data_IF_258982181420
#
_entry.id   IF_258982181420
#
_cell.length_a   1.000
_cell.length_b   1.000
_cell.length_c   1.000
_cell.angle_alpha   90.00
_cell.angle_beta   90.00
_cell.angle_gamma   90.00
#
_symmetry.space_group_name_H-M   'P 1'
#
loop_
_entity.id
_entity.type
_entity.pdbx_description
1 polymer ?
#
# COMPACT_ATOMS: atom_id res chain seq x y z
N UNK A 1 51.18 23.80 -32.57
CA UNK A 1 51.00 22.37 -32.27
C UNK A 1 50.15 21.77 -31.44
N UNK A 2 48.83 21.30 -31.59
CA UNK A 2 47.98 21.31 -30.50
C UNK A 2 48.20 19.49 -30.17
N UNK A 3 48.21 19.61 -28.39
CA UNK A 3 47.85 18.20 -27.77
C UNK A 3 47.40 17.83 -27.65
N UNK A 4 46.54 16.45 -28.63
CA UNK A 4 45.62 15.37 -28.71
C UNK A 4 45.44 14.92 -27.36
N UNK A 5 44.74 15.44 -26.59
CA UNK A 5 44.53 14.54 -25.13
C UNK A 5 43.46 13.54 -25.82
N UNK A 6 44.21 11.97 -25.40
CA UNK A 6 43.20 10.57 -25.77
C UNK A 6 42.81 10.30 -24.40
N UNK A 7 41.21 10.68 -24.81
CA UNK A 7 39.95 10.18 -23.60
C UNK A 7 40.04 8.46 -23.93
N UNK A 8 40.79 7.83 -22.82
CA UNK A 8 40.32 6.19 -22.65
C UNK A 8 39.58 6.15 -21.53
N UNK A 9 38.24 6.37 -21.56
CA UNK A 9 37.25 5.69 -20.69
C UNK A 9 37.28 4.12 -20.47
N UNK A 10 36.98 3.95 -19.62
CA UNK A 10 37.42 2.25 -19.32
C UNK A 10 36.02 1.55 -18.79
N UNK A 11 35.74 0.88 -20.30
CA UNK A 11 35.28 -0.36 -20.49
C UNK A 11 34.17 -0.71 -18.98
N UNK A 12 33.69 -0.31 -18.65
CA UNK A 12 32.77 -0.95 -17.24
C UNK A 12 32.54 -1.98 -17.28
N UNK A 13 33.18 -3.29 -16.84
CA UNK A 13 32.78 -4.93 -16.70
C UNK A 13 31.22 -4.96 -16.39
N UNK A 14 29.97 -5.36 -17.23
CA UNK A 14 28.84 -5.81 -17.04
C UNK A 14 28.86 -6.74 -15.53
N UNK A 15 28.73 -6.00 -14.52
CA UNK A 15 28.84 -6.64 -13.38
C UNK A 15 27.40 -7.41 -13.36
N UNK A 16 27.47 -9.05 -13.99
CA UNK A 16 26.54 -9.98 -13.83
C UNK A 16 25.24 -10.02 -12.49
N UNK A 17 24.11 -9.92 -13.96
CA UNK A 17 22.51 -9.58 -12.65
C UNK A 17 22.63 -9.97 -11.39
N UNK A 18 22.56 -8.57 -10.25
CA UNK A 18 21.89 -9.42 -9.34
C UNK A 18 20.61 -10.15 -9.40
N UNK A 19 21.07 -11.43 -8.54
CA UNK A 19 20.01 -12.60 -8.92
C UNK A 19 19.69 -11.99 -7.72
N UNK A 20 17.87 -11.49 -8.21
CA UNK A 20 17.11 -11.08 -7.55
C UNK A 20 16.94 -12.40 -6.96
N UNK A 21 17.01 -11.75 -5.18
CA UNK A 21 16.59 -13.34 -4.22
C UNK A 21 14.96 -13.76 -5.01
N UNK A 22 15.11 -14.80 -5.25
CA UNK A 22 13.41 -15.31 -6.22
C UNK A 22 13.07 -15.59 -4.30
N UNK A 23 12.40 -14.56 -3.93
CA UNK A 23 11.20 -14.79 -2.96
C UNK A 23 10.77 -16.03 -3.27
N UNK A 24 10.79 -16.73 -2.79
CA UNK A 24 9.59 -17.70 -2.82
C UNK A 24 8.28 -17.88 -2.68
N UNK A 25 7.32 -17.50 -3.81
CA UNK A 25 6.02 -17.40 -3.76
C UNK A 25 4.90 -17.41 -2.40
N UNK A 26 5.16 -18.65 -1.85
CA UNK A 26 5.23 -18.49 -0.29
C UNK A 26 5.43 -17.93 0.71
N UNK A 27 6.55 -17.29 0.55
CA UNK A 27 7.30 -16.25 1.27
C UNK A 27 6.81 -14.83 1.39
N UNK A 28 6.28 -14.76 0.05
CA UNK A 28 5.83 -13.33 -0.02
C UNK A 28 4.11 -13.24 0.04
N UNK A 29 3.61 -14.26 -0.26
CA UNK A 29 2.04 -14.12 -0.26
C UNK A 29 1.98 -13.88 1.67
N UNK A 30 2.63 -14.83 2.19
CA UNK A 30 1.98 -14.41 3.85
C UNK A 30 2.70 -12.54 4.25
N UNK A 31 4.32 -12.55 4.02
CA UNK A 31 4.48 -11.16 4.59
C UNK A 31 3.02 -10.04 4.03
N UNK A 32 2.73 -10.28 2.84
CA UNK A 32 1.69 -9.47 2.04
C UNK A 32 0.40 -9.36 2.73
N UNK A 33 -0.07 -10.65 2.88
CA UNK A 33 -1.35 -10.93 4.45
C UNK A 33 -1.26 -10.26 5.56
N UNK A 34 -0.10 -10.05 5.74
CA UNK A 34 0.18 -9.49 7.56
C UNK A 34 0.52 -8.14 6.99
N UNK A 35 0.99 -7.20 5.99
CA UNK A 35 1.47 -5.92 5.80
C UNK A 35 -0.12 -5.40 5.47
N UNK A 36 -1.44 -6.23 4.43
CA UNK A 36 -2.36 -5.69 4.13
C UNK A 36 -3.27 -5.53 5.85
N UNK A 37 -3.22 -6.41 6.54
CA UNK A 37 -3.64 -6.24 7.99
C UNK A 37 -3.25 -5.15 8.90
N UNK A 38 -2.36 -4.88 8.76
CA UNK A 38 -0.99 -3.90 9.59
C UNK A 38 -1.66 -2.68 8.88
N UNK A 39 -2.31 -2.35 7.65
CA UNK A 39 -2.66 -1.07 6.98
C UNK A 39 -4.29 -1.03 7.32
N UNK A 40 -4.94 -2.10 7.61
CA UNK A 40 -6.37 -2.15 8.17
C UNK A 40 -6.44 -1.80 9.59
N UNK A 41 -5.46 -2.40 10.32
CA UNK A 41 -5.41 -2.31 11.64
C UNK A 41 -5.14 -0.58 11.39
N UNK A 42 -4.16 0.24 11.27
CA UNK A 42 -4.22 1.55 11.33
C UNK A 42 -5.30 2.24 10.51
N UNK A 43 -6.20 1.75 9.73
CA UNK A 43 -7.56 2.64 9.46
C UNK A 43 -8.03 2.40 10.29
N UNK A 44 -8.61 1.70 11.26
CA UNK A 44 -9.08 1.30 12.25
C UNK A 44 -8.75 2.19 13.47
N UNK A 45 -7.47 2.25 14.00
CA UNK A 45 -7.02 3.36 15.00
C UNK A 45 -7.16 4.76 14.11
N UNK A 46 -7.21 5.05 12.77
CA UNK A 46 -7.60 6.41 12.50
C UNK A 46 -8.76 6.74 12.65
N UNK A 47 -9.66 5.87 12.06
CA UNK A 47 -11.12 5.72 12.62
C UNK A 47 -11.61 6.20 14.02
N UNK A 48 -10.94 5.59 14.53
CA UNK A 48 -11.54 5.71 16.50
C UNK A 48 -10.67 7.42 16.70
N UNK A 49 -9.63 7.72 16.42
CA UNK A 49 -9.25 9.10 16.35
C UNK A 49 -10.50 10.02 15.81
N UNK A 50 -10.31 9.92 14.78
CA UNK A 50 -11.69 10.54 13.89
C UNK A 50 -12.57 10.82 14.31
N UNK A 51 -13.17 9.54 15.38
CA UNK A 51 -14.53 9.91 15.94
C UNK A 51 -14.22 11.08 17.16
N UNK A 52 -13.11 10.66 18.07
CA UNK A 52 -12.98 11.16 19.05
C UNK A 52 -12.75 12.87 19.07
N UNK A 53 -11.59 13.02 18.17
CA UNK A 53 -11.38 14.09 18.32
C UNK A 53 -11.77 14.84 17.19
N UNK A 54 -12.68 14.69 16.19
CA UNK A 54 -13.41 15.32 14.80
C UNK A 54 -12.90 16.50 14.27
N UNK A 55 -11.74 16.20 13.79
CA UNK A 55 -10.99 17.15 13.23
C UNK A 55 -10.80 17.06 11.51
N UNK A 56 -10.94 17.98 10.82
CA UNK A 56 -10.79 17.68 9.56
C UNK A 56 -9.80 17.14 8.74
N UNK A 57 -8.46 17.25 9.80
CA UNK A 57 -7.60 16.61 9.29
C UNK A 57 -7.88 15.16 9.66
N UNK A 58 -7.97 15.10 10.78
CA UNK A 58 -8.41 13.43 11.27
C UNK A 58 -9.15 12.61 10.36
N UNK A 59 -10.12 13.12 10.31
CA UNK A 59 -10.96 12.97 8.84
C UNK A 59 -10.65 12.68 7.45
N UNK A 60 -9.60 13.54 7.45
CA UNK A 60 -8.90 13.36 6.08
C UNK A 60 -7.73 12.06 5.74
N UNK A 61 -7.24 11.95 6.97
CA UNK A 61 -6.36 10.88 7.20
C UNK A 61 -7.01 9.55 6.95
N UNK A 62 -8.28 9.68 7.17
CA UNK A 62 -9.06 8.36 7.70
C UNK A 62 -9.67 7.84 6.41
N UNK A 63 -10.02 8.70 5.94
CA UNK A 63 -10.29 8.56 4.16
C UNK A 63 -9.31 8.24 3.48
N UNK A 64 -7.60 8.83 3.61
CA UNK A 64 -6.74 8.49 2.98
C UNK A 64 -5.92 6.58 3.14
N UNK A 65 -6.40 6.28 4.37
CA UNK A 65 -6.24 4.89 4.80
C UNK A 65 -7.01 4.21 4.57
N UNK A 66 -8.38 4.59 4.62
CA UNK A 66 -9.76 3.18 3.81
C UNK A 66 -9.47 3.49 2.07
N UNK A 67 -9.37 4.66 1.45
CA UNK A 67 -8.93 4.22 0.07
C UNK A 67 -7.84 3.29 -0.30
N UNK A 68 -6.50 3.88 0.28
CA UNK A 68 -5.35 2.73 0.51
C UNK A 68 -5.90 0.72 0.75
N UNK A 69 -6.52 0.68 1.64
CA UNK A 69 -6.88 -0.45 2.58
C UNK A 69 -7.36 -1.16 1.16
N UNK A 70 -8.70 -0.19 0.50
CA UNK A 70 -9.98 -0.47 -0.24
C UNK A 70 -8.79 -1.02 -1.69
N UNK A 71 -7.82 -0.28 -2.24
CA UNK A 71 -7.19 -0.59 -3.04
C UNK A 71 -6.42 -2.14 -3.10
N UNK A 72 -5.67 -2.29 -1.65
CA UNK A 72 -5.21 -3.57 -1.20
C UNK A 72 -6.27 -4.60 -1.40
N UNK A 73 -7.41 -4.44 -1.54
CA UNK A 73 -8.38 -5.48 -1.44
C UNK A 73 -8.98 -5.99 -3.31
N UNK A 74 -8.68 -5.17 -3.64
CA UNK A 74 -8.88 -5.41 -5.27
C UNK A 74 -7.94 -7.00 -5.76
N UNK A 75 -8.73 -7.89 -6.91
CA UNK A 75 -8.05 -8.94 -7.17
C UNK A 75 -6.50 -8.55 -7.69
N UNK A 76 -5.63 -9.37 -7.48
CA UNK A 76 -3.84 -8.78 -7.49
C UNK A 76 -4.03 -9.32 -9.26
N UNK A 77 -3.20 -8.06 -9.74
CA UNK A 77 -3.03 -8.12 -11.45
C UNK A 77 -1.54 -9.05 -11.22
N UNK A 78 -1.48 -9.84 -12.06
CA UNK A 78 0.08 -10.57 -12.90
C UNK A 78 1.62 -8.98 -12.45
N UNK A 79 2.14 -9.62 -12.02
CA UNK A 79 3.51 -10.56 -11.69
C UNK A 79 2.80 -11.04 -10.39
N UNK A 80 2.13 -10.52 -9.64
CA UNK A 80 1.40 -10.37 -8.35
C UNK A 80 0.52 -10.81 -7.80
N UNK A 81 -0.13 -11.99 -8.62
CA UNK A 81 -1.68 -12.52 -8.59
C UNK A 81 -1.34 -13.40 -6.88
N UNK A 82 -0.16 -13.76 -5.96
CA UNK A 82 -0.13 -14.31 -4.75
C UNK A 82 0.01 -13.15 -3.73
N UNK A 83 -0.57 -12.23 -4.05
CA UNK A 83 -0.07 -10.72 -3.23
C UNK A 83 -1.43 -10.42 -2.73
N UNK A 84 -2.30 -10.90 -2.11
CA UNK A 84 -3.78 -10.23 -2.10
C UNK A 84 -4.01 -11.37 -1.01
N UNK A 85 -5.31 -10.63 -0.31
CA UNK A 85 -6.38 -11.24 0.96
C UNK A 85 -6.63 -12.32 0.38
N UNK A 86 -7.29 -13.72 1.02
CA UNK A 86 -7.80 -14.17 0.87
C UNK A 86 -9.30 -14.33 0.78
N UNK A 87 -9.83 -14.22 -0.91
CA UNK A 87 -11.17 -13.76 -1.36
C UNK A 87 -11.96 -13.62 -0.30
N UNK A 88 -12.17 -14.45 0.95
CA UNK A 88 -13.43 -14.22 2.10
C UNK A 88 -13.33 -13.32 2.89
N UNK A 89 -11.76 -13.24 3.21
CA UNK A 89 -11.23 -11.94 4.22
C UNK A 89 -11.53 -10.78 3.02
N UNK A 90 -11.08 -10.08 1.88
CA UNK A 90 -11.10 -9.83 1.13
C UNK A 90 -12.74 -8.91 1.02
N UNK A 91 -13.63 -10.01 0.78
CA UNK A 91 -15.07 -9.68 0.44
C UNK A 91 -15.88 -8.53 2.13
N UNK A 92 -14.91 -9.44 3.13
CA UNK A 92 -15.30 -8.86 4.49
C UNK A 92 -14.90 -7.48 4.52
N UNK A 93 -13.47 -7.19 4.41
CA UNK A 93 -12.74 -6.20 4.62
C UNK A 93 -13.36 -4.66 3.15
N UNK A 94 -14.28 -5.23 2.44
CA UNK A 94 -14.57 -4.21 1.42
C UNK A 94 -16.11 -3.64 2.09
N UNK A 95 -16.70 -4.40 2.54
CA UNK A 95 -17.70 -4.01 3.12
C UNK A 95 -17.35 -3.41 3.92
N UNK A 96 -16.41 -3.62 5.39
CA UNK A 96 -16.16 -2.69 5.96
C UNK A 96 -15.66 -1.15 5.82
N UNK A 97 -14.54 -1.06 4.55
CA UNK A 97 -14.43 0.27 3.73
C UNK A 97 -15.58 0.41 3.66
N UNK A 98 -16.65 0.30 2.74
CA UNK A 98 -18.42 1.14 2.53
C UNK A 98 -18.78 1.03 4.08
N UNK A 99 -18.70 0.88 4.94
CA UNK A 99 -19.90 1.27 6.38
C UNK A 99 -18.22 2.86 6.81
N UNK A 100 -16.91 2.51 6.86
CA UNK A 100 -16.01 3.05 7.12
C UNK A 100 -16.45 4.57 6.06
N UNK A 101 -16.98 4.51 5.05
CA UNK A 101 -17.13 5.43 4.51
C UNK A 101 -18.17 6.24 4.45
N UNK A 102 -19.27 5.64 5.03
CA UNK A 102 -20.60 6.35 5.62
C UNK A 102 -20.36 6.41 6.80
N UNK A 103 -19.84 6.82 7.84
CA UNK A 103 -19.37 6.70 8.78
C UNK A 103 -18.61 8.19 9.10
N UNK A 104 -17.38 8.30 7.49
CA UNK A 104 -16.75 9.14 7.93
C UNK A 104 -17.68 10.74 7.27
N UNK A 105 -18.54 9.95 5.87
CA UNK A 105 -19.57 11.15 5.66
C UNK A 105 -19.99 12.04 6.56
N UNK A 106 -20.90 10.91 7.80
CA UNK A 106 -21.75 11.40 9.13
C UNK A 106 -20.57 12.50 9.82
N UNK A 107 -19.35 12.31 10.30
CA UNK A 107 -18.76 13.26 10.75
C UNK A 107 -18.20 14.24 9.85
N UNK A 108 -18.29 14.28 8.72
CA UNK A 108 -17.95 15.45 7.75
C UNK A 108 -19.46 16.72 8.17
N UNK A 109 -20.39 15.66 8.23
CA UNK A 109 -21.73 16.54 8.00
C UNK A 109 -21.89 16.99 9.82
N UNK A 110 -21.30 16.54 10.63
CA UNK A 110 -21.69 17.39 11.82
C UNK A 110 -20.60 17.75 12.40
N UNK A 111 -19.73 18.26 11.38
CA UNK A 111 -18.56 19.39 11.51
C UNK A 111 -19.10 20.63 11.26
N UNK A 112 -19.79 20.84 10.24
CA UNK A 112 -20.89 22.17 9.41
C UNK A 112 -21.57 22.12 10.00
#
# INVERSE_FOLDING_TARGET
MPLAISSTIPAAKPESRRSATRLSPTFGSAYTVAEINAYIAIRDQLLAEAEDLRTASKIASTVLANDFVQGCLQPARSPYDAQYLPETDAVRERKRCEAVRNRIAQLREALV
#
